data_IF_271545987028
#
_entry.id   IF_271545987028
#
_cell.length_a   1.000
_cell.length_b   1.000
_cell.length_c   1.000
_cell.angle_alpha   90.00
_cell.angle_beta   90.00
_cell.angle_gamma   90.00
#
_symmetry.space_group_name_H-M   'P 1'
#
loop_
_entity.id
_entity.type
_entity.pdbx_description
1 polymer ?
#
# COMPACT_ATOMS: atom_id res chain seq x y z
N UNK A 1 6.85 -13.07 -10.41
CA UNK A 1 6.47 -11.62 -9.94
C UNK A 1 5.99 -12.08 -8.44
N UNK A 2 4.51 -12.96 -8.17
CA UNK A 2 4.42 -13.19 -6.74
C UNK A 2 5.47 -13.33 -5.39
N UNK A 3 6.16 -14.25 -5.67
CA UNK A 3 7.51 -14.74 -4.75
C UNK A 3 7.83 -13.16 -4.39
N UNK A 4 8.27 -12.88 -5.33
CA UNK A 4 9.03 -11.44 -5.17
C UNK A 4 8.14 -10.60 -4.33
N UNK A 5 6.88 -10.24 -4.64
CA UNK A 5 5.65 -9.34 -3.72
C UNK A 5 5.57 -9.92 -2.40
N UNK A 6 5.85 -11.16 -2.01
CA UNK A 6 5.59 -11.80 -0.87
C UNK A 6 7.29 -11.25 -0.14
N UNK A 7 8.12 -11.70 -1.05
CA UNK A 7 9.37 -10.87 -0.13
C UNK A 7 9.69 -9.08 0.18
N UNK A 8 9.08 -8.83 -0.80
CA UNK A 8 8.86 -7.60 -0.46
C UNK A 8 7.58 -7.28 0.67
N UNK A 9 6.88 -7.71 0.88
CA UNK A 9 5.87 -7.24 2.03
C UNK A 9 6.41 -8.08 3.39
N UNK A 10 7.11 -8.68 3.34
CA UNK A 10 7.39 -9.06 4.37
C UNK A 10 9.05 -7.72 4.49
N UNK A 11 9.51 -7.68 3.65
CA UNK A 11 10.34 -5.91 3.99
C UNK A 11 9.47 -4.81 4.54
N UNK A 12 8.35 -4.51 3.94
CA UNK A 12 7.19 -3.94 4.62
C UNK A 12 7.08 -3.87 5.34
N UNK A 13 6.92 -5.36 6.46
CA UNK A 13 6.48 -5.20 7.82
C UNK A 13 7.46 -5.23 8.46
N UNK A 14 8.31 -5.59 8.33
CA UNK A 14 10.00 -5.26 9.02
C UNK A 14 10.21 -3.37 8.98
N UNK A 15 9.95 -3.12 8.16
CA UNK A 15 10.17 -1.90 8.08
C UNK A 15 9.14 -0.57 9.11
N UNK A 16 7.90 -1.20 8.44
CA UNK A 16 6.95 -0.65 9.56
C UNK A 16 6.84 -0.63 11.07
N UNK A 17 7.34 -1.93 11.06
CA UNK A 17 7.59 -2.51 12.74
C UNK A 17 8.55 -1.68 13.56
N UNK A 18 9.54 -1.18 12.65
CA UNK A 18 10.97 -0.68 12.90
C UNK A 18 10.73 1.15 12.89
N UNK A 19 9.67 1.21 12.32
CA UNK A 19 8.81 2.82 12.20
C UNK A 19 8.07 2.93 13.75
N UNK A 20 7.45 1.83 14.38
CA UNK A 20 7.09 1.65 15.58
C UNK A 20 5.42 1.57 14.93
N UNK A 21 5.37 1.02 13.52
CA UNK A 21 3.64 0.24 13.50
C UNK A 21 3.87 -1.03 14.39
N UNK A 22 3.43 -1.40 15.24
CA UNK A 22 3.13 -2.35 15.76
C UNK A 22 1.42 -3.26 16.12
N UNK A 23 1.41 -4.31 16.36
CA UNK A 23 0.09 -5.01 16.14
C UNK A 23 -0.62 -4.65 14.90
N UNK A 24 0.16 -4.70 13.49
CA UNK A 24 -0.29 -4.88 12.40
C UNK A 24 0.03 -6.48 11.80
N UNK A 25 -1.74 -7.20 11.38
CA UNK A 25 -1.51 -8.55 10.89
C UNK A 25 -1.47 -9.06 9.78
N UNK A 26 -0.78 -9.86 9.00
CA UNK A 26 -0.89 -9.80 7.17
C UNK A 26 -0.88 -11.30 7.00
N UNK A 27 -1.76 -11.10 5.80
CA UNK A 27 -2.19 -12.36 5.34
C UNK A 27 -2.02 -12.07 3.80
N UNK A 28 -1.38 -13.53 2.96
CA UNK A 28 -0.82 -13.90 2.03
C UNK A 28 -2.21 -14.74 1.83
N UNK A 29 -3.25 -14.70 0.79
CA UNK A 29 -3.83 -15.77 -0.03
C UNK A 29 -3.40 -16.42 -0.99
N UNK A 30 -2.96 -17.48 -0.99
CA UNK A 30 -2.81 -18.15 -2.23
C UNK A 30 -4.07 -18.99 -2.83
N UNK A 31 -3.99 -18.47 -4.14
CA UNK A 31 -4.71 -19.04 -5.01
C UNK A 31 -5.02 -20.64 -5.26
N UNK A 32 -6.30 -20.99 -5.62
CA UNK A 32 -6.83 -22.08 -4.96
C UNK A 32 -6.70 -23.45 -6.32
N UNK A 33 -6.00 -22.85 -7.62
CA UNK A 33 -5.47 -23.61 -8.95
C UNK A 33 -4.39 -24.33 -8.29
N UNK A 34 -4.08 -25.49 -9.02
CA UNK A 34 -3.28 -26.16 -8.79
C UNK A 34 -1.59 -25.89 -9.16
N UNK A 35 -1.78 -25.28 -9.87
CA UNK A 35 -0.12 -24.20 -9.91
C UNK A 35 0.07 -23.71 -8.94
N UNK A 36 -0.98 -22.60 -8.26
CA UNK A 36 -0.44 -22.19 -6.96
C UNK A 36 -0.24 -22.88 -6.33
N UNK A 37 -1.25 -24.56 -5.72
CA UNK A 37 -0.77 -25.35 -4.49
C UNK A 37 0.21 -26.00 -4.71
N UNK A 38 1.05 -26.30 -5.46
CA UNK A 38 1.86 -26.72 -6.34
C UNK A 38 3.29 -25.82 -5.79
N UNK A 39 2.82 -24.93 -5.70
CA UNK A 39 4.07 -23.59 -5.73
C UNK A 39 3.51 -22.80 -4.17
N UNK A 40 2.75 -23.60 -3.26
CA UNK A 40 2.52 -23.28 -1.95
C UNK A 40 3.69 -22.79 -0.88
N UNK A 41 5.24 -24.26 -0.90
CA UNK A 41 5.87 -24.15 -0.04
C UNK A 41 6.86 -22.80 -0.57
N UNK A 42 7.20 -22.29 -1.58
CA UNK A 42 7.89 -21.47 -2.15
C UNK A 42 7.47 -20.09 -1.96
N UNK A 43 5.72 -20.04 -1.43
CA UNK A 43 5.32 -18.78 -0.75
C UNK A 43 5.74 -18.45 -0.10
N UNK A 44 5.68 -19.63 1.13
CA UNK A 44 5.89 -19.54 2.51
C UNK A 44 6.98 -19.63 2.85
N UNK A 45 7.87 -19.98 1.95
CA UNK A 45 9.31 -19.60 2.41
C UNK A 45 9.96 -18.22 1.98
N UNK A 46 8.72 -17.56 0.93
CA UNK A 46 9.14 -16.19 0.75
C UNK A 46 9.02 -15.03 2.07
N UNK A 47 8.48 -15.30 2.45
CA UNK A 47 8.06 -14.48 4.01
C UNK A 47 8.36 -15.60 5.41
N UNK A 48 8.72 -14.61 6.49
CA UNK A 48 8.75 -15.18 8.06
C UNK A 48 7.48 -15.59 8.26
N UNK A 49 7.51 -16.16 9.38
CA UNK A 49 6.25 -16.69 10.00
C UNK A 49 5.46 -15.58 10.78
N UNK A 50 5.68 -14.25 10.57
CA UNK A 50 4.82 -12.92 11.21
C UNK A 50 4.07 -13.07 9.84
N UNK A 51 3.99 -13.39 9.03
CA UNK A 51 3.06 -13.29 7.50
C UNK A 51 2.11 -14.75 7.69
N UNK A 52 0.90 -14.36 7.99
CA UNK A 52 0.18 -16.04 7.58
C UNK A 52 -0.12 -16.31 5.99
N UNK A 53 0.29 -17.54 5.67
CA UNK A 53 0.34 -17.97 4.26
C UNK A 53 -0.96 -18.26 4.24
N UNK A 54 -2.48 -18.53 3.66
CA UNK A 54 -3.51 -18.98 3.98
C UNK A 54 -3.50 -19.55 2.37
N UNK A 55 -3.77 -21.23 2.47
CA UNK A 55 -3.63 -21.69 1.02
C UNK A 55 -5.04 -21.79 1.03
N UNK A 56 -6.44 -21.23 -0.35
CA UNK A 56 -7.26 -21.73 -0.62
C UNK A 56 -7.44 -23.38 -1.19
N UNK A 57 -8.39 -24.24 -0.46
CA UNK A 57 -8.71 -25.63 -1.28
C UNK A 57 -9.36 -25.05 -2.60
N UNK A 58 -9.42 -26.29 -3.14
CA UNK A 58 -9.60 -26.40 -4.92
C UNK A 58 -11.79 -25.62 -4.71
N UNK A 59 -12.23 -26.42 -4.28
CA UNK A 59 -13.40 -26.59 -3.80
C UNK A 59 -14.43 -25.24 -2.70
N UNK A 60 -13.47 -24.63 -2.34
CA UNK A 60 -13.70 -23.36 -1.18
C UNK A 60 -14.41 -22.67 -2.24
N UNK A 61 -15.02 -21.70 -1.91
CA UNK A 61 -15.22 -20.08 -2.44
C UNK A 61 -14.19 -19.55 -2.39
N UNK A 62 -13.98 -18.78 -3.59
CA UNK A 62 -12.82 -17.84 -3.50
C UNK A 62 -12.88 -16.85 -2.91
N UNK A 63 -11.94 -16.80 -1.67
CA UNK A 63 -12.11 -15.62 -1.23
C UNK A 63 -11.69 -13.99 -1.53
N UNK A 64 -10.80 -14.05 -2.52
CA UNK A 64 -11.16 -12.52 -3.36
C UNK A 64 -12.61 -12.37 -4.27
N UNK A 65 -13.06 -13.56 -4.87
CA UNK A 65 -14.55 -12.99 -5.53
C UNK A 65 -15.52 -12.55 -3.78
N UNK A 66 -15.52 -12.90 -2.79
CA UNK A 66 -15.99 -13.38 -1.54
C UNK A 66 -15.55 -11.45 -0.99
N UNK A 67 -14.49 -11.09 -0.89
CA UNK A 67 -14.13 -9.71 -0.60
C UNK A 67 -14.04 -8.63 -1.24
N UNK A 68 -14.55 -9.10 -2.86
CA UNK A 68 -15.15 -8.29 -3.75
C UNK A 68 -12.94 -7.77 -4.76
N UNK A 69 -12.54 -8.54 -4.23
CA UNK A 69 -11.07 -8.57 -5.14
C UNK A 69 -10.48 -9.08 -6.25
N UNK A 70 -9.53 -8.74 -6.37
CA UNK A 70 -9.14 -9.76 -7.43
C UNK A 70 -7.25 -10.25 -6.89
N UNK A 71 -7.06 -10.83 -7.99
CA UNK A 71 -5.56 -11.55 -7.87
C UNK A 71 -4.52 -10.05 -7.91
N UNK A 72 -3.62 -10.10 -6.50
CA UNK A 72 -2.72 -9.19 -6.35
C UNK A 72 -3.20 -7.80 -6.10
N UNK A 73 -4.56 -7.68 -5.52
CA UNK A 73 -4.52 -6.47 -4.56
C UNK A 73 -4.55 -6.53 -3.34
N UNK A 74 -4.59 -5.47 -2.98
CA UNK A 74 -4.84 -5.35 -0.92
C UNK A 74 -5.78 -4.90 -0.56
N UNK A 75 -6.27 -5.56 0.54
CA UNK A 75 -7.51 -5.18 1.08
C UNK A 75 -6.61 -5.31 2.76
N UNK A 76 -7.01 -3.10 2.82
CA UNK A 76 -6.66 -3.02 3.96
C UNK A 76 -7.47 -2.91 4.99
N UNK A 77 -7.63 -3.04 6.18
CA UNK A 77 -8.53 -3.15 7.32
C UNK A 77 -8.07 -1.85 8.52
N UNK A 78 -9.04 -1.69 9.00
CA UNK A 78 -8.19 -1.07 10.07
C UNK A 78 -8.69 -1.84 11.50
N UNK A 79 -8.12 -1.46 12.67
CA UNK A 79 -8.57 -2.17 13.90
C UNK A 79 -9.92 -3.02 14.40
N UNK A 80 -10.75 -2.00 13.73
CA UNK A 80 -12.15 -2.41 13.81
C UNK A 80 -12.70 -3.25 13.22
N UNK A 81 -12.04 -3.80 11.77
CA UNK A 81 -12.15 -4.76 11.07
C UNK A 81 -12.95 -4.17 9.62
N UNK A 82 -12.92 -3.03 9.46
CA UNK A 82 -13.58 -1.93 8.26
C UNK A 82 -12.80 -1.73 7.34
N UNK A 83 -12.75 -2.06 5.97
CA UNK A 83 -12.39 -1.75 5.19
C UNK A 83 -11.97 -0.53 4.96
N UNK A 84 -10.41 -0.49 4.65
CA UNK A 84 -9.91 1.11 4.46
C UNK A 84 -9.97 1.73 2.92
N UNK A 85 -8.80 0.56 2.83
CA UNK A 85 -8.53 0.51 1.26
C UNK A 85 -8.43 -0.51 0.30
N UNK A 86 -8.96 -0.62 -0.62
CA UNK A 86 -8.84 -1.18 -1.79
C UNK A 86 -7.52 -1.19 -2.98
N UNK A 87 -6.72 -1.82 -3.17
CA UNK A 87 -5.58 -1.09 -4.05
C UNK A 87 -5.04 -2.61 -4.72
N UNK A 88 -6.00 -2.24 -6.37
CA UNK A 88 -5.76 -3.31 -7.17
C UNK A 88 -4.39 -2.70 -7.90
N UNK A 89 -4.59 -3.16 -9.07
CA UNK A 89 -2.94 -2.99 -9.67
C UNK A 89 -3.08 -1.36 -10.49
N UNK A 90 -2.39 -0.79 -10.98
CA UNK A 90 -0.85 -1.00 -10.74
C UNK A 90 -0.34 -0.54 -8.99
N UNK A 91 -1.60 -0.09 -8.58
CA UNK A 91 -1.42 0.39 -6.99
C UNK A 91 -1.11 -0.33 -5.88
N UNK A 92 -1.31 -1.76 -6.13
CA UNK A 92 -0.80 -3.12 -5.20
C UNK A 92 0.88 -3.39 -5.78
N UNK A 93 1.07 -2.84 -6.20
CA UNK A 93 3.09 -3.31 -6.51
C UNK A 93 3.57 -2.49 -5.26
N UNK A 94 4.33 -3.57 -4.40
CA UNK A 94 5.15 -3.23 -3.13
C UNK A 94 6.20 -2.78 -3.93
N UNK A 95 6.57 -2.21 -5.06
CA UNK A 95 7.95 -1.68 -5.75
C UNK A 95 7.49 -0.03 -5.28
N UNK A 96 6.12 0.22 -5.29
CA UNK A 96 5.90 1.81 -5.06
C UNK A 96 5.16 2.13 -3.94
N UNK A 97 4.93 3.35 -2.99
CA UNK A 97 4.79 3.56 -1.91
C UNK A 97 3.14 3.73 -1.67
N UNK A 98 2.59 2.97 -2.37
CA UNK A 98 0.73 3.12 -2.13
C UNK A 98 0.03 2.04 -1.38
N UNK A 99 1.20 1.10 -0.90
CA UNK A 99 0.58 -0.16 -0.07
C UNK A 99 0.91 0.30 1.18
N UNK A 100 2.03 0.70 1.80
CA UNK A 100 2.59 1.71 2.75
C UNK A 100 1.87 2.65 3.49
N UNK A 101 1.76 3.75 2.60
CA UNK A 101 1.01 5.24 2.52
C UNK A 101 -0.34 4.82 3.07
N UNK A 102 -1.44 3.79 2.63
CA UNK A 102 -2.84 3.17 2.97
C UNK A 102 -2.34 2.68 4.56
N UNK A 103 -1.47 1.87 4.44
CA UNK A 103 -1.61 1.05 5.78
C UNK A 103 -1.10 2.29 6.42
N UNK A 104 -0.24 3.07 6.70
CA UNK A 104 0.02 4.26 7.85
C UNK A 104 -1.21 5.23 8.26
N UNK A 105 -1.78 5.40 6.78
CA UNK A 105 -3.67 6.28 7.05
C UNK A 105 -4.13 4.84 7.70
N UNK A 106 -4.33 3.98 7.53
CA UNK A 106 -5.04 2.98 8.08
C UNK A 106 -4.93 2.86 9.42
N UNK A 107 -3.85 3.01 10.13
CA UNK A 107 -3.03 3.16 11.37
C UNK A 107 -3.52 4.15 12.12
N UNK A 108 -3.45 5.37 11.57
CA UNK A 108 -3.42 6.51 12.09
C UNK A 108 -4.40 7.18 12.23
N UNK A 109 -5.30 6.95 11.14
CA UNK A 109 -6.69 7.93 11.08
C UNK A 109 -7.66 7.33 11.09
N UNK A 110 -8.74 7.71 11.89
CA UNK A 110 -9.99 7.40 11.72
C UNK A 110 -11.65 7.39 10.35
N UNK A 111 -10.51 7.04 9.58
CA UNK A 111 -11.32 7.48 8.19
C UNK A 111 -12.94 6.57 8.08
N UNK A 112 -12.57 5.16 9.00
CA UNK A 112 -14.49 4.78 9.18
C UNK A 112 -15.22 5.20 10.08
N UNK A 113 -14.69 6.07 11.35
CA UNK A 113 -14.74 6.87 12.16
C UNK A 113 -14.40 5.93 13.43
N UNK A 114 -15.04 5.99 14.75
CA UNK A 114 -14.71 5.61 16.09
C UNK A 114 -15.17 4.00 16.35
N UNK A 115 -14.13 3.70 16.91
CA UNK A 115 -14.60 2.34 17.48
C UNK A 115 -13.93 1.97 18.97
N UNK A 116 -14.35 1.10 19.83
CA UNK A 116 -14.60 0.49 21.07
C UNK A 116 -13.00 0.11 20.85
N UNK A 117 -11.95 -0.28 19.99
CA UNK A 117 -10.64 -1.18 19.84
C UNK A 117 -9.69 0.23 19.59
N UNK A 118 -10.45 1.19 19.53
CA UNK A 118 -9.22 2.63 19.64
C UNK A 118 -8.17 2.55 20.91
N UNK A 119 -7.19 2.11 21.27
CA UNK A 119 -6.06 2.50 22.53
C UNK A 119 -5.38 4.02 21.69
N UNK A 120 -5.42 4.57 22.75
CA UNK A 120 -5.53 6.16 22.94
C UNK A 120 -3.21 6.36 22.71
N UNK A 121 -2.30 4.85 22.66
CA UNK A 121 -0.91 5.23 22.74
C UNK A 121 -0.30 5.11 21.87
N UNK A 122 -0.95 5.42 20.45
CA UNK A 122 -1.04 5.10 19.39
C UNK A 122 -0.14 6.90 18.83
N UNK A 123 -0.99 7.85 19.37
CA UNK A 123 -0.78 9.26 18.73
C UNK A 123 0.58 9.64 18.77
N UNK A 124 1.40 9.60 19.29
CA UNK A 124 2.97 9.90 19.08
C UNK A 124 3.55 9.35 18.33
N UNK A 125 3.49 8.49 17.44
CA UNK A 125 3.42 7.69 16.37
C UNK A 125 2.85 8.09 14.92
N UNK A 126 1.75 8.52 15.28
CA UNK A 126 1.40 9.16 14.34
C UNK A 126 1.85 10.56 13.96
N UNK A 127 1.69 11.12 15.13
CA UNK A 127 1.99 12.55 14.83
C UNK A 127 3.56 12.70 14.00
N UNK A 128 4.27 11.38 14.29
CA UNK A 128 5.73 11.65 13.42
C UNK A 128 5.66 11.27 12.25
N UNK A 129 4.21 10.32 11.94
CA UNK A 129 4.23 10.00 10.28
C UNK A 129 3.91 11.32 9.48
N UNK A 130 2.67 11.81 10.00
CA UNK A 130 2.35 12.71 9.96
C UNK A 130 3.38 14.14 9.22
N UNK A 131 4.65 14.38 10.36
CA UNK A 131 5.12 15.56 10.12
C UNK A 131 6.37 15.10 9.24
N UNK A 132 6.84 14.07 8.99
CA UNK A 132 7.50 13.14 7.87
C UNK A 132 6.81 13.63 6.65
N UNK A 133 5.62 13.08 6.33
CA UNK A 133 4.66 13.48 5.39
C UNK A 133 4.88 14.81 4.64
N UNK A 134 4.80 15.55 5.67
CA UNK A 134 4.55 16.94 5.31
C UNK A 134 5.87 17.72 4.71
N UNK A 135 7.10 17.16 5.22
CA UNK A 135 8.28 17.57 5.19
C UNK A 135 8.76 16.52 3.65
N UNK A 136 8.45 15.49 3.22
CA UNK A 136 8.51 15.03 1.95
C UNK A 136 7.61 16.21 1.16
N UNK A 137 6.80 16.31 1.34
CA UNK A 137 5.53 17.38 0.69
C UNK A 137 6.21 18.90 0.16
N UNK A 138 6.63 18.86 1.24
CA UNK A 138 7.82 20.13 1.27
C UNK A 138 9.06 20.16 0.63
N UNK A 139 9.79 18.91 0.51
CA UNK A 139 10.97 18.76 -0.82
C UNK A 139 10.53 18.85 -2.33
N UNK A 140 9.15 18.53 -2.39
CA UNK A 140 8.44 18.32 -3.90
C UNK A 140 8.03 19.68 -4.31
N UNK A 141 7.66 20.22 -3.26
CA UNK A 141 7.75 21.84 -4.14
C UNK A 141 8.50 22.65 -4.90
N UNK A 142 8.27 23.07 -6.44
CA UNK A 142 9.25 23.42 -6.68
C UNK A 142 9.41 24.80 -5.84
N UNK A 143 11.15 25.19 -5.97
CA UNK A 143 11.58 26.53 -5.33
C UNK A 143 11.05 27.25 -6.68
N UNK A 144 10.92 28.66 -5.89
CA UNK A 144 10.65 29.60 -7.41
C UNK A 144 11.61 29.90 -8.06
N UNK A 145 11.48 29.25 -9.32
CA UNK A 145 12.29 29.31 -10.45
C UNK A 145 12.42 31.05 -10.92
N UNK A 146 13.36 31.60 -10.73
CA UNK A 146 14.07 33.02 -10.86
C UNK A 146 13.42 33.52 -11.96
N UNK A 147 12.83 34.42 -11.83
CA UNK A 147 12.41 35.16 -13.51
C UNK A 147 13.20 35.64 -14.13
N UNK A 148 13.55 34.85 -15.29
CA UNK A 148 14.67 35.13 -16.43
C UNK A 148 13.52 35.77 -17.43
N UNK A 149 13.16 36.95 -17.50
CA UNK A 149 12.92 37.54 -19.15
C UNK A 149 13.19 36.94 -20.12
N UNK A 150 12.21 36.54 -21.12
CA UNK A 150 12.47 36.38 -22.34
C UNK A 150 11.58 37.51 -22.74
N UNK A 151 12.30 38.03 -23.75
CA UNK A 151 11.93 39.06 -24.84
C UNK A 151 11.14 38.44 -25.93
N UNK A 152 9.61 38.93 -26.59
CA UNK A 152 9.37 38.14 -27.44
C UNK A 152 10.12 38.49 -28.53
N UNK A 153 9.96 37.35 -29.57
CA UNK A 153 10.47 37.88 -31.43
C UNK A 153 9.13 37.51 -31.95
N UNK A 154 8.29 38.34 -32.85
CA UNK A 154 7.08 37.71 -33.48
C UNK A 154 7.51 37.29 -34.66
N UNK A 155 7.37 35.97 -35.18
CA UNK A 155 7.78 35.58 -36.60
C UNK A 155 5.82 35.06 -36.79
N UNK A 156 5.71 35.83 -37.93
CA UNK A 156 4.39 35.89 -38.66
C UNK A 156 4.28 34.86 -39.90
N UNK A 157 3.46 34.17 -40.16
CA UNK A 157 3.24 33.44 -41.00
C UNK A 157 1.34 33.62 -41.25
N UNK A 158 1.86 33.79 -43.14
CA UNK A 158 0.56 34.47 -43.16
C UNK A 158 0.11 33.21 -43.99
N UNK A 159 -1.28 32.90 -43.89
CA UNK A 159 -2.03 32.18 -44.95
C UNK A 159 -2.30 32.53 -46.61
N UNK A 160 -1.84 31.47 -47.42
CA UNK A 160 -2.54 31.65 -48.55
C UNK A 160 -3.47 30.25 -49.27
N UNK A 161 -4.21 30.67 -49.73
CA UNK A 161 -5.37 29.70 -50.43
C UNK A 161 -4.76 28.18 -51.02
#
# INVERSE_FOLDING_TARGET
>A
MCLLQASRLEDLRVKLENEGLVNISYVVVNHQGTSSQDKFHLLKESVSDYIAVYQQDEQQADVWTTLNGTKDDFLIYDRCGRLVYHLGLPYSFLFFQYVEESIKIAYCENKCGNCSYMVPDIDGICENITKRADEKLAEVEPKPADQHSHHQNLHRHRHHH
#
